data_IF_750682459059
#
_entry.id   IF_750682459059
#
_cell.length_a   1.000
_cell.length_b   1.000
_cell.length_c   1.000
_cell.angle_alpha   90.00
_cell.angle_beta   90.00
_cell.angle_gamma   90.00
#
_symmetry.space_group_name_H-M   'P 1'
#
loop_
_entity.id
_entity.type
_entity.pdbx_description
1 polymer ?
#
# COMPACT_ATOMS: atom_id res chain seq x y z
N UNK A 1 -2.60 -4.71 -57.29
CA UNK A 1 -3.20 -4.35 -56.53
C UNK A 1 -2.13 -3.22 -55.76
N UNK A 2 -1.99 -1.92 -55.62
CA UNK A 2 -0.28 -1.38 -55.04
C UNK A 2 -0.81 -1.59 -53.53
N UNK A 3 0.27 -1.68 -52.88
CA UNK A 3 0.57 -1.93 -51.76
C UNK A 3 0.09 -0.33 -50.82
N UNK A 4 -0.24 -0.35 -49.56
CA UNK A 4 -0.34 0.81 -48.73
C UNK A 4 0.84 1.56 -48.31
N UNK A 5 1.84 0.61 -48.57
CA UNK A 5 3.12 1.91 -48.61
C UNK A 5 3.21 2.86 -49.30
N UNK A 6 3.06 2.24 -50.61
CA UNK A 6 3.23 2.82 -52.25
C UNK A 6 2.00 3.71 -51.92
N UNK A 7 0.70 3.76 -51.28
CA UNK A 7 -0.28 4.95 -51.24
C UNK A 7 0.27 5.81 -50.82
N UNK A 8 1.06 5.34 -49.29
CA UNK A 8 1.33 6.68 -48.06
C UNK A 8 2.73 7.65 -48.72
N UNK A 9 3.09 7.19 -49.75
CA UNK A 9 4.52 7.64 -50.39
C UNK A 9 3.80 9.01 -51.12
N UNK A 10 3.02 8.05 -52.09
CA UNK A 10 2.50 9.25 -53.01
C UNK A 10 1.43 10.31 -52.29
N UNK A 11 0.79 10.01 -50.70
CA UNK A 11 0.04 11.25 -50.15
C UNK A 11 1.27 12.06 -49.45
N UNK A 12 2.13 11.62 -49.20
CA UNK A 12 3.51 11.94 -48.19
C UNK A 12 4.08 13.32 -48.69
N UNK A 13 3.64 13.66 -50.24
CA UNK A 13 4.86 14.70 -51.00
C UNK A 13 4.34 16.30 -50.97
N UNK A 14 2.94 16.16 -50.65
CA UNK A 14 2.68 17.87 -50.64
C UNK A 14 2.96 18.68 -49.55
N UNK A 15 4.04 19.04 -49.71
CA UNK A 15 4.81 20.53 -48.94
C UNK A 15 3.94 21.47 -49.59
N UNK A 16 3.26 22.11 -48.23
CA UNK A 16 2.50 23.30 -47.64
C UNK A 16 3.29 23.69 -46.03
N UNK A 17 4.11 24.72 -46.93
CA UNK A 17 5.12 24.63 -45.38
C UNK A 17 4.18 26.53 -45.09
N UNK A 18 2.96 25.77 -43.94
CA UNK A 18 2.49 26.96 -43.06
C UNK A 18 3.24 27.12 -41.69
N UNK A 19 3.94 27.97 -40.99
CA UNK A 19 3.96 27.93 -39.86
C UNK A 19 3.62 27.15 -38.90
N UNK A 20 3.91 26.45 -38.13
CA UNK A 20 2.90 26.03 -36.94
C UNK A 20 2.49 27.41 -36.00
N UNK A 21 1.35 27.65 -35.27
CA UNK A 21 1.44 28.97 -34.34
C UNK A 21 2.10 28.57 -33.22
N UNK A 22 2.80 28.96 -32.40
CA UNK A 22 3.76 28.50 -31.40
C UNK A 22 2.35 27.62 -30.47
N UNK A 23 2.49 26.53 -29.82
CA UNK A 23 2.18 25.52 -29.03
C UNK A 23 1.93 26.49 -27.73
N UNK A 24 0.76 26.24 -27.40
CA UNK A 24 0.91 26.68 -25.62
C UNK A 24 1.86 25.87 -24.93
N UNK A 25 3.17 26.21 -24.47
CA UNK A 25 4.14 25.57 -23.54
C UNK A 25 3.55 25.12 -22.31
N UNK A 26 2.85 25.42 -22.15
CA UNK A 26 2.35 24.90 -20.52
C UNK A 26 1.19 23.46 -21.10
N UNK A 27 1.00 22.85 -21.78
CA UNK A 27 0.73 21.53 -22.37
C UNK A 27 1.51 20.34 -21.78
N UNK A 28 2.98 20.83 -22.22
CA UNK A 28 3.80 19.78 -22.04
C UNK A 28 4.24 19.35 -20.70
N UNK A 29 4.35 20.93 -19.87
CA UNK A 29 4.59 20.44 -18.32
C UNK A 29 3.27 19.89 -17.12
N UNK A 30 2.44 20.43 -17.74
CA UNK A 30 0.96 20.00 -17.89
C UNK A 30 1.02 17.92 -17.52
N UNK A 31 0.94 17.73 -18.60
CA UNK A 31 1.10 16.01 -18.82
C UNK A 31 2.51 15.39 -18.25
N UNK A 32 3.81 16.17 -17.77
CA UNK A 32 4.80 16.01 -17.39
C UNK A 32 4.56 15.83 -15.66
N UNK A 33 3.74 16.43 -15.29
CA UNK A 33 3.07 16.90 -13.96
C UNK A 33 2.27 15.87 -13.62
N UNK A 34 1.04 15.36 -14.69
CA UNK A 34 0.36 14.53 -14.43
C UNK A 34 0.97 13.20 -14.67
N UNK A 35 1.85 12.74 -15.36
CA UNK A 35 2.69 11.55 -15.21
C UNK A 35 3.74 11.37 -14.39
N UNK A 36 4.38 12.57 -13.61
CA UNK A 36 5.10 12.36 -12.28
C UNK A 36 4.25 11.96 -11.12
N UNK A 37 2.95 12.81 -10.73
CA UNK A 37 2.07 12.35 -9.80
C UNK A 37 1.61 11.08 -10.03
N UNK A 38 1.27 10.49 -10.85
CA UNK A 38 1.13 9.06 -11.16
C UNK A 38 2.27 7.90 -11.29
N UNK A 39 2.85 8.29 -11.59
CA UNK A 39 4.16 7.73 -11.03
C UNK A 39 4.81 7.00 -9.86
N UNK A 40 4.82 8.17 -8.65
CA UNK A 40 4.91 8.50 -7.37
C UNK A 40 3.12 8.02 -6.71
N UNK A 41 2.30 8.07 -7.24
CA UNK A 41 1.31 7.25 -6.42
C UNK A 41 1.10 6.00 -6.76
N UNK A 42 1.80 5.46 -8.26
CA UNK A 42 1.99 3.82 -8.37
C UNK A 42 2.84 3.38 -7.60
N UNK A 43 4.14 4.12 -7.34
CA UNK A 43 5.16 4.02 -5.81
C UNK A 43 4.58 3.59 -5.02
N UNK A 44 3.86 4.37 -4.32
CA UNK A 44 2.84 4.29 -2.47
C UNK A 44 2.14 2.74 -2.94
N UNK A 45 1.57 2.96 -4.08
CA UNK A 45 0.17 1.76 -4.48
C UNK A 45 0.90 0.71 -3.64
N UNK A 46 2.03 0.66 -4.97
CA UNK A 46 2.86 -0.85 -4.65
C UNK A 46 3.51 -0.78 -3.12
N UNK A 47 4.22 0.31 -2.77
CA UNK A 47 4.67 -0.27 -1.25
C UNK A 47 3.45 -0.61 -0.47
N UNK A 48 2.34 0.00 -0.32
CA UNK A 48 1.11 -0.64 0.04
C UNK A 48 0.81 -2.42 0.25
N UNK A 49 0.79 -1.97 -1.10
CA UNK A 49 0.41 -3.78 -1.46
C UNK A 49 1.66 -5.01 -1.11
N UNK A 50 2.86 -4.29 -1.05
CA UNK A 50 4.45 -5.39 -0.92
C UNK A 50 3.33 -5.19 0.52
N UNK A 51 3.86 -4.37 1.90
CA UNK A 51 3.52 -4.14 3.15
C UNK A 51 2.55 -5.41 3.25
N UNK A 52 1.08 -4.88 2.15
CA UNK A 52 0.14 -5.79 3.38
C UNK A 52 0.81 -7.55 2.34
N UNK A 53 1.48 -8.01 1.63
CA UNK A 53 1.72 -9.09 1.31
C UNK A 53 2.30 -9.95 2.58
N UNK A 54 3.44 -9.08 3.11
CA UNK A 54 4.27 -9.24 3.87
C UNK A 54 3.73 -9.75 5.37
N UNK A 55 2.58 -8.62 5.02
CA UNK A 55 1.84 -8.89 6.72
C UNK A 55 1.09 -10.13 6.43
N UNK A 56 0.27 -10.55 5.33
CA UNK A 56 -0.16 -11.50 5.16
C UNK A 56 0.32 -13.15 5.64
N UNK A 57 1.17 -12.88 4.88
CA UNK A 57 2.53 -13.71 4.90
C UNK A 57 2.56 -14.53 6.33
N UNK A 58 3.33 -13.35 7.19
CA UNK A 58 3.53 -13.17 8.48
C UNK A 58 2.50 -13.57 8.95
N UNK A 59 1.16 -12.89 9.23
CA UNK A 59 -0.39 -13.76 10.22
C UNK A 59 -0.13 -14.81 9.58
N UNK A 60 -0.46 -15.64 8.63
CA UNK A 60 -0.82 -16.62 8.14
C UNK A 60 0.83 -17.84 8.96
N UNK A 61 1.55 -17.79 9.15
CA UNK A 61 2.91 -18.48 9.07
C UNK A 61 2.50 -18.72 11.22
N UNK A 62 2.28 -17.46 11.72
CA UNK A 62 1.84 -16.96 13.16
C UNK A 62 0.54 -18.25 13.04
N UNK A 63 -0.26 -17.95 12.50
CA UNK A 63 -1.83 -18.93 12.97
C UNK A 63 -1.37 -20.79 12.22
N UNK A 64 -0.69 -20.95 11.39
CA UNK A 64 -0.12 -22.20 11.43
C UNK A 64 0.77 -22.74 12.51
N UNK A 65 1.46 -22.17 13.26
CA UNK A 65 2.46 -22.42 14.14
C UNK A 65 1.51 -22.40 15.53
N UNK A 66 0.47 -21.25 15.70
CA UNK A 66 -0.41 -21.34 17.31
C UNK A 66 -1.41 -22.83 17.08
N UNK A 67 -1.78 -23.26 15.56
CA UNK A 67 -2.28 -24.35 15.68
C UNK A 67 -1.82 -25.66 15.46
N UNK A 68 -0.50 -25.81 15.04
CA UNK A 68 0.25 -26.76 15.59
C UNK A 68 0.48 -26.93 16.75
N UNK A 69 0.54 -25.89 17.88
CA UNK A 69 1.08 -26.09 19.33
C UNK A 69 -0.34 -26.78 20.05
N UNK A 70 -1.42 -26.10 19.47
CA UNK A 70 -2.83 -26.47 19.73
C UNK A 70 -2.99 -27.74 19.65
N UNK A 71 -2.09 -28.35 18.22
CA UNK A 71 -2.46 -30.06 18.11
C UNK A 71 -1.31 -31.18 18.84
N UNK A 72 -0.30 -30.51 19.26
CA UNK A 72 0.99 -31.37 19.42
C UNK A 72 0.44 -31.75 20.47
N UNK A 73 1.00 -33.38 20.64
CA UNK A 73 0.51 -34.04 21.26
C UNK A 73 1.30 -33.91 23.11
N UNK A 74 0.56 -34.18 23.87
CA UNK A 74 1.33 -33.84 25.05
C UNK A 74 2.63 -35.50 25.56
N UNK A 75 3.79 -34.47 25.45
CA UNK A 75 4.75 -35.62 25.99
C UNK A 75 4.62 -36.48 26.87
N UNK A 76 4.74 -37.63 26.68
CA UNK A 76 4.70 -38.71 27.63
C UNK A 76 5.52 -38.98 28.55
N UNK A 77 5.35 -38.11 29.65
CA UNK A 77 6.10 -37.88 30.98
C UNK A 77 5.45 -36.73 31.81
N UNK A 78 4.28 -37.34 32.31
CA UNK A 78 3.94 -36.39 34.37
C UNK A 78 3.41 -35.40 33.75
N UNK A 79 3.17 -33.95 33.02
CA UNK A 79 3.52 -32.88 32.96
C UNK A 79 2.32 -32.33 31.74
N UNK A 80 1.64 -31.07 32.25
CA UNK A 80 1.01 -30.41 31.12
C UNK A 80 1.94 -30.54 29.68
N UNK A 81 1.59 -30.07 28.89
CA UNK A 81 1.88 -29.64 27.39
C UNK A 81 2.16 -28.09 27.60
N UNK A 82 3.59 -28.13 27.93
CA UNK A 82 3.82 -26.95 27.78
C UNK A 82 4.45 -26.88 26.63
N UNK A 83 3.85 -25.83 25.86
CA UNK A 83 4.14 -25.66 24.94
C UNK A 83 5.28 -24.69 24.82
N UNK A 84 6.21 -24.80 24.22
CA UNK A 84 7.97 -24.31 24.25
C UNK A 84 8.20 -23.22 24.58
N UNK A 85 8.23 -22.50 25.20
CA UNK A 85 8.16 -20.92 25.74
C UNK A 85 9.14 -20.13 24.74
N UNK A 86 10.28 -21.31 24.41
CA UNK A 86 11.00 -20.40 23.18
C UNK A 86 9.88 -20.25 21.85
N UNK A 87 9.21 -21.20 21.49
CA UNK A 87 7.74 -20.97 20.22
C UNK A 87 7.12 -19.53 20.67
N UNK A 88 6.49 -19.47 21.84
CA UNK A 88 5.76 -18.41 22.16
C UNK A 88 6.59 -17.23 21.93
N UNK A 89 7.58 -17.10 22.39
CA UNK A 89 8.58 -15.95 22.53
C UNK A 89 9.08 -15.31 21.27
N UNK A 90 9.23 -16.81 20.06
CA UNK A 90 8.88 -16.17 18.89
C UNK A 90 8.56 -15.88 17.93
N UNK A 91 6.94 -16.43 18.23
CA UNK A 91 5.87 -15.81 17.53
C UNK A 91 5.40 -14.21 18.16
N UNK A 92 4.93 -14.13 19.30
CA UNK A 92 5.58 -13.08 19.71
C UNK A 92 6.39 -11.61 19.19
N UNK A 93 7.29 -12.43 19.23
CA UNK A 93 8.75 -11.40 18.33
C UNK A 93 8.03 -11.64 17.13
N UNK A 94 7.74 -12.20 16.05
CA UNK A 94 7.13 -11.88 14.75
C UNK A 94 6.00 -11.12 14.77
N UNK A 95 4.99 -11.29 15.81
CA UNK A 95 3.42 -10.59 15.53
C UNK A 95 4.17 -8.80 16.08
N UNK A 96 5.25 -8.75 17.00
CA UNK A 96 6.00 -7.53 16.75
C UNK A 96 6.30 -7.13 15.75
N UNK A 97 7.37 -7.31 14.74
CA UNK A 97 7.97 -6.72 13.86
C UNK A 97 6.81 -6.91 13.06
N UNK A 98 5.53 -7.80 12.39
CA UNK A 98 3.87 -7.81 12.16
C UNK A 98 3.61 -5.99 12.15
N UNK A 99 3.76 -5.56 13.46
CA UNK A 99 2.95 -4.60 14.07
C UNK A 99 3.77 -3.31 13.30
N UNK A 100 5.30 -3.87 13.67
CA UNK A 100 6.23 -2.36 13.18
C UNK A 100 6.44 -2.16 11.22
N UNK A 101 6.45 -3.22 10.30
CA UNK A 101 5.56 -3.46 9.13
C UNK A 101 4.72 -2.61 8.94
N UNK A 102 3.35 -2.81 9.57
CA UNK A 102 2.26 -2.52 9.15
C UNK A 102 1.81 -0.83 9.50
N UNK A 103 2.82 -0.46 10.70
CA UNK A 103 2.61 0.87 10.81
C UNK A 103 3.82 1.89 10.26
N UNK A 104 4.82 1.73 9.69
CA UNK A 104 5.87 2.51 9.07
C UNK A 104 5.98 2.54 7.74
N UNK A 105 6.13 1.29 6.67
CA UNK A 105 6.66 0.95 5.66
C UNK A 105 6.19 1.72 4.43
N UNK A 106 4.47 2.10 4.72
CA UNK A 106 3.82 2.44 3.93
C UNK A 106 3.85 3.80 3.90
N UNK A 107 3.89 4.13 5.34
CA UNK A 107 4.22 5.98 5.85
C UNK A 107 5.05 6.20 5.58
N UNK A 108 6.22 5.33 5.17
CA UNK A 108 7.56 6.25 5.06
C UNK A 108 7.55 6.53 3.29
N UNK A 109 6.83 5.35 2.42
CA UNK A 109 6.44 5.76 0.99
C UNK A 109 5.79 6.47 0.73
N UNK A 110 4.42 6.87 1.42
CA UNK A 110 4.11 8.06 1.33
C UNK A 110 4.55 9.39 1.21
N UNK A 111 5.53 9.51 2.77
CA UNK A 111 6.08 10.89 3.13
C UNK A 111 7.29 11.29 1.54
N UNK A 112 7.60 10.25 1.28
CA UNK A 112 8.22 10.15 0.10
C UNK A 112 7.68 11.00 -1.17
N UNK A 113 6.51 10.11 -1.16
CA UNK A 113 5.54 10.78 -2.26
C UNK A 113 5.38 11.99 -2.13
N UNK A 114 5.23 12.67 -1.12
CA UNK A 114 4.93 13.91 -0.76
C UNK A 114 5.51 15.31 -0.93
N UNK A 115 7.11 14.79 -0.59
CA UNK A 115 8.39 15.45 -0.73
C UNK A 115 8.39 15.31 -2.34
N UNK A 116 8.26 14.77 -3.14
CA UNK A 116 8.70 14.93 -4.58
C UNK A 116 7.93 15.60 -4.97
N UNK A 117 6.39 15.48 -4.65
CA UNK A 117 4.97 16.06 -5.45
C UNK A 117 4.61 17.27 -5.18
N UNK A 118 5.25 17.81 -3.91
CA UNK A 118 4.83 19.17 -3.74
C UNK A 118 5.21 20.11 -3.74
N UNK A 119 6.33 20.58 -4.78
CA UNK A 119 6.90 20.81 -5.94
C UNK A 119 5.98 21.42 -6.88
N UNK A 120 4.97 20.44 -7.22
CA UNK A 120 3.61 20.99 -8.21
C UNK A 120 2.90 22.27 -7.71
N UNK A 121 2.64 23.07 -8.23
CA UNK A 121 1.53 24.32 -7.87
C UNK A 121 0.19 23.40 -7.18
N UNK A 122 -0.65 23.64 -5.75
CA UNK A 122 -1.34 23.17 -5.92
C UNK A 122 -1.39 21.79 -5.02
N UNK A 123 -0.63 20.70 -5.14
CA UNK A 123 -0.77 19.60 -5.33
C UNK A 123 -0.54 19.38 -3.94
N UNK A 124 0.47 20.01 -3.29
CA UNK A 124 0.92 19.85 -1.68
C UNK A 124 -0.43 20.15 -0.88
N UNK A 125 -0.97 21.41 -1.20
CA UNK A 125 -2.63 21.47 -0.04
C UNK A 125 -3.12 20.37 -0.45
N UNK A 126 -3.61 19.50 -1.37
CA UNK A 126 -4.21 18.51 -2.01
C UNK A 126 -3.31 17.11 -1.01
N UNK A 127 -2.36 16.97 -0.87
CA UNK A 127 -1.51 16.40 -0.31
C UNK A 127 -1.41 16.44 1.43
N UNK A 128 -1.72 17.42 1.84
CA UNK A 128 -1.82 17.79 3.41
C UNK A 128 -3.34 17.28 3.86
N UNK A 129 -3.86 17.65 2.91
CA UNK A 129 -5.73 17.13 3.18
C UNK A 129 -5.84 15.79 2.96
N UNK A 130 -5.50 14.89 2.31
CA UNK A 130 -4.98 13.90 2.24
C UNK A 130 -4.54 12.76 3.49
N UNK A 131 -3.17 13.73 3.69
CA UNK A 131 -2.33 12.69 4.94
C UNK A 131 -2.99 13.20 6.73
N UNK A 132 -3.73 14.50 6.35
CA UNK A 132 -4.62 14.52 7.38
C UNK A 132 -5.62 13.83 7.57
N UNK A 133 -6.90 13.44 6.79
CA UNK A 133 -7.59 12.46 6.55
C UNK A 133 -6.93 10.63 7.31
N UNK A 134 -5.69 10.85 6.29
CA UNK A 134 -5.17 9.60 7.01
C UNK A 134 -5.31 9.16 7.95
N UNK A 135 -4.32 10.09 8.75
CA UNK A 135 -3.82 10.15 10.46
C UNK A 135 -5.49 10.00 10.81
N UNK A 136 -6.08 10.73 10.89
CA UNK A 136 -7.67 10.94 11.43
C UNK A 136 -7.84 9.57 11.43
N UNK A 137 -8.15 8.92 10.54
CA UNK A 137 -9.05 7.43 10.32
C UNK A 137 -8.23 6.52 11.04
N UNK A 138 -6.36 6.52 10.88
CA UNK A 138 -5.93 5.78 11.47
C UNK A 138 -5.64 5.80 13.02
N UNK A 139 -6.05 7.44 13.80
CA UNK A 139 -6.01 7.32 15.35
C UNK A 139 -7.74 6.68 15.48
N UNK A 140 -8.37 6.88 14.83
CA UNK A 140 -9.82 6.17 15.22
C UNK A 140 -9.97 4.85 15.36
N UNK A 141 -9.17 3.84 13.90
CA UNK A 141 -9.08 2.79 13.99
C UNK A 141 -8.26 2.47 15.34
N UNK A 142 -7.11 3.17 15.64
CA UNK A 142 -6.51 2.69 16.49
C UNK A 142 -7.28 2.73 18.04
N UNK A 143 -7.39 3.33 18.28
CA UNK A 143 -8.47 3.66 19.75
C UNK A 143 -9.46 2.53 19.97
N UNK A 144 -10.40 1.76 18.65
CA UNK A 144 -11.05 0.91 18.60
C UNK A 144 -10.30 -0.47 19.16
N UNK A 145 -8.95 -0.13 18.88
CA UNK A 145 -7.99 -2.02 19.17
C UNK A 145 -7.55 -1.22 20.49
N UNK A 146 -7.63 -0.20 21.56
CA UNK A 146 -7.10 0.17 22.16
C UNK A 146 -8.22 0.41 23.81
N UNK A 147 -9.31 0.64 23.31
CA UNK A 147 -10.54 0.38 24.06
C UNK A 147 -11.29 -0.27 24.30
N UNK A 148 -11.93 -0.77 22.96
CA UNK A 148 -13.14 -1.20 22.20
C UNK A 148 -12.77 -2.68 21.99
N UNK A 149 -12.15 -3.04 21.68
CA UNK A 149 -11.75 -4.29 21.14
C UNK A 149 -11.17 -5.62 22.02
N UNK A 150 -12.22 -6.63 21.80
CA UNK A 150 -12.24 -8.19 22.35
C UNK A 150 -11.67 -8.94 21.53
N UNK A 151 -10.52 -9.91 22.50
CA UNK A 151 -9.39 -10.63 21.82
C UNK A 151 -10.04 -12.03 21.78
N UNK A 152 -11.03 -12.13 22.48
CA UNK A 152 -12.25 -13.58 22.51
C UNK A 152 -13.31 -13.23 21.50
N UNK A 153 -13.56 -12.46 20.70
CA UNK A 153 -15.10 -11.98 19.77
C UNK A 153 -14.58 -11.86 18.22
N UNK A 154 -15.01 -12.15 17.29
CA UNK A 154 -14.84 -12.05 15.97
C UNK A 154 -14.46 -10.77 15.79
N UNK A 155 -13.62 -9.96 15.48
CA UNK A 155 -13.49 -8.58 14.26
C UNK A 155 -14.85 -8.12 13.40
N UNK A 156 -15.07 -8.94 13.20
CA UNK A 156 -16.88 -8.35 12.14
C UNK A 156 -17.84 -8.24 13.02
N UNK A 157 -18.02 -9.07 13.83
CA UNK A 157 -18.80 -8.90 14.74
C UNK A 157 -19.01 -7.64 15.71
N UNK A 158 -17.60 -7.27 15.88
CA UNK A 158 -17.13 -6.21 16.90
C UNK A 158 -17.57 -5.14 16.12
N UNK A 159 -16.92 -4.66 14.63
CA UNK A 159 -16.74 -3.80 13.60
C UNK A 159 -18.24 -3.41 13.31
N UNK A 160 -19.30 -4.79 13.62
CA UNK A 160 -21.07 -3.92 13.06
C UNK A 160 -21.59 -3.30 14.04
N UNK A 161 -20.93 -2.97 15.10
CA UNK A 161 -21.63 -2.04 16.20
C UNK A 161 -21.30 -1.32 16.36
N UNK A 162 -20.29 -0.94 15.10
CA UNK A 162 -19.51 0.84 15.01
C UNK A 162 -20.77 1.70 13.88
N UNK A 163 -21.67 0.71 13.51
CA UNK A 163 -22.84 1.28 12.80
C UNK A 163 -24.32 1.78 12.87
#
# INVERSE_FOLDING_TARGET
MPSLREVRIVNGSSTSTTSPPPSPSGRGHRADDANHILAELTAFGMAVFNTQAEIAGISSIVAEYLEWMRKAPPTNSQGSPKASPAVLETLETRVRELNALAGTKHVEAWRQSVNRLERIPGVGAMLNLFDNEMQRRSAETAEFFHTNYDICAPLADQQARKE
#
